data_IF_351127412633
#
_entry.id   IF_351127412633
#
_cell.length_a   1.000
_cell.length_b   1.000
_cell.length_c   1.000
_cell.angle_alpha   90.00
_cell.angle_beta   90.00
_cell.angle_gamma   90.00
#
_symmetry.space_group_name_H-M   'P 1'
#
loop_
_entity.id
_entity.type
_entity.pdbx_description
1 polymer ?
#
# COMPACT_ATOMS: atom_id res chain seq x y z
N UNK A 1 -1.59 18.21 14.39
CA UNK A 1 -2.89 18.03 13.79
C UNK A 1 -2.55 17.11 13.13
N UNK A 2 -3.17 15.72 12.51
CA UNK A 2 -2.40 15.01 11.93
C UNK A 2 -2.49 14.90 10.32
N UNK A 3 -1.40 15.04 9.16
CA UNK A 3 -1.51 15.18 8.64
C UNK A 3 -1.79 14.26 7.69
N UNK A 4 -3.12 14.66 6.55
CA UNK A 4 -3.83 13.91 5.65
C UNK A 4 -3.59 13.20 4.47
N UNK A 5 -3.53 12.01 3.94
CA UNK A 5 -3.47 12.41 2.14
C UNK A 5 -4.15 13.51 1.29
N UNK A 6 -3.63 13.55 0.14
CA UNK A 6 -4.30 14.28 -0.55
C UNK A 6 -5.15 13.44 -1.42
N UNK A 7 -6.18 14.07 -2.04
CA UNK A 7 -7.14 13.66 -2.94
C UNK A 7 -6.44 12.37 -3.79
N UNK A 8 -5.36 13.32 -4.46
CA UNK A 8 -4.42 13.12 -5.76
C UNK A 8 -3.90 11.56 -5.04
N UNK A 9 -2.97 11.39 -3.74
CA UNK A 9 -2.69 10.34 -3.17
C UNK A 9 -3.78 9.18 -3.06
N UNK A 10 -4.80 9.10 -2.65
CA UNK A 10 -5.98 8.55 -2.13
C UNK A 10 -5.77 7.64 -3.81
N UNK A 11 -6.20 8.62 -4.43
CA UNK A 11 -6.68 7.87 -6.24
C UNK A 11 -5.09 7.53 -6.38
N UNK A 12 -4.58 7.44 -6.33
CA UNK A 12 -3.40 6.92 -6.59
C UNK A 12 -3.42 5.35 -6.05
N UNK A 13 -3.50 5.65 -4.56
CA UNK A 13 -3.65 4.49 -3.50
C UNK A 13 -3.92 3.29 -4.46
N UNK A 14 -5.70 3.85 -4.54
CA UNK A 14 -6.55 2.71 -4.80
C UNK A 14 -6.38 2.26 -6.47
N UNK A 15 -5.81 3.66 -6.91
CA UNK A 15 -5.06 2.25 -8.68
C UNK A 15 -4.16 0.87 -8.37
N UNK A 16 -3.12 1.76 -7.54
CA UNK A 16 -2.38 0.76 -6.72
C UNK A 16 -2.96 -0.62 -6.12
N UNK A 17 -3.37 -0.16 -5.09
CA UNK A 17 -4.30 -1.44 -4.24
C UNK A 17 -4.81 -2.44 -5.72
N UNK A 18 -5.88 -1.46 -6.72
CA UNK A 18 -6.83 -2.45 -7.38
C UNK A 18 -5.60 -3.35 -8.49
N UNK A 19 -4.16 -2.66 -9.18
CA UNK A 19 -3.71 -3.32 -9.56
C UNK A 19 -2.81 -4.26 -9.11
N UNK A 20 -2.63 -4.70 -7.66
CA UNK A 20 -2.10 -5.63 -6.88
C UNK A 20 -2.93 -6.56 -6.34
N UNK A 21 -4.38 -6.47 -6.36
CA UNK A 21 -5.24 -7.05 -5.45
C UNK A 21 -5.27 -8.44 -5.78
N UNK A 22 -4.76 -9.08 -6.40
CA UNK A 22 -4.29 -10.33 -6.69
C UNK A 22 -3.29 -11.22 -5.69
N UNK A 23 -2.64 -10.60 -5.38
CA UNK A 23 -1.42 -10.59 -4.72
C UNK A 23 -1.33 -9.74 -3.77
N UNK A 24 -1.92 -9.25 -2.85
CA UNK A 24 -1.81 -8.62 -1.47
C UNK A 24 -2.67 -9.35 -0.72
N UNK A 25 -2.10 -9.89 0.88
CA UNK A 25 -2.83 -10.20 1.67
C UNK A 25 -2.85 -9.44 2.47
N UNK A 26 -3.60 -9.30 3.63
CA UNK A 26 -3.60 -8.48 4.82
C UNK A 26 -2.80 -9.01 5.84
N UNK A 27 -2.01 -8.55 6.46
CA UNK A 27 -0.90 -8.84 7.74
C UNK A 27 -1.99 -8.97 8.91
N UNK A 28 -2.95 -7.90 8.98
CA UNK A 28 -3.62 -8.20 10.74
C UNK A 28 -4.74 -9.25 10.19
N UNK A 29 -4.80 -9.91 11.28
CA UNK A 29 -6.00 -10.67 11.50
C UNK A 29 -7.52 -10.23 11.16
N UNK A 30 -8.32 -11.54 11.37
CA UNK A 30 -9.40 -10.68 11.04
C UNK A 30 -10.14 -10.07 12.26
N UNK A 31 -10.82 -9.18 12.57
CA UNK A 31 -11.78 -8.43 13.78
C UNK A 31 -10.29 -7.24 13.99
N UNK A 32 -9.20 -7.53 13.84
CA UNK A 32 -8.08 -6.07 14.28
C UNK A 32 -8.13 -5.32 14.28
N UNK A 33 -8.60 -5.09 12.68
CA UNK A 33 -8.44 -3.41 12.34
C UNK A 33 -9.31 -3.76 10.71
N UNK A 34 -9.81 -2.14 9.82
CA UNK A 34 -9.85 -2.00 9.14
C UNK A 34 -8.71 -2.39 7.66
N UNK A 35 -9.54 -3.29 6.69
CA UNK A 35 -8.25 -4.24 5.68
C UNK A 35 -8.18 -2.68 4.89
N UNK A 36 -7.10 -2.75 4.29
CA UNK A 36 -6.88 -1.38 2.90
C UNK A 36 -7.10 -2.27 2.00
N UNK A 37 -8.04 -1.95 0.93
CA UNK A 37 -8.19 -2.27 0.09
C UNK A 37 -8.79 -1.09 -1.43
N UNK A 38 -8.91 -1.25 -2.48
CA UNK A 38 -9.28 -0.60 -3.70
C UNK A 38 -10.34 0.45 -2.87
N UNK A 39 -11.84 0.10 -1.97
CA UNK A 39 -12.91 0.51 -2.22
C UNK A 39 -12.79 0.97 -0.44
N UNK A 40 -11.70 1.07 0.18
CA UNK A 40 -11.77 1.39 1.40
C UNK A 40 -11.83 2.75 2.05
N UNK A 41 -11.95 2.98 3.28
CA UNK A 41 -11.60 4.42 3.34
C UNK A 41 -9.75 4.44 4.19
N UNK A 42 -9.18 4.86 3.18
CA UNK A 42 -7.95 4.63 3.46
C UNK A 42 -7.50 5.62 5.02
N UNK A 43 -7.90 6.62 5.09
CA UNK A 43 -7.64 7.29 6.41
C UNK A 43 -8.02 6.82 7.37
N UNK A 44 -9.54 6.31 7.89
CA UNK A 44 -9.64 5.15 8.46
C UNK A 44 -8.67 4.50 9.06
N UNK A 45 -8.44 3.30 7.74
CA UNK A 45 -7.60 2.21 7.37
C UNK A 45 -6.25 2.47 8.34
N UNK A 46 -5.60 3.80 8.08
CA UNK A 46 -4.35 4.12 8.59
C UNK A 46 -4.92 4.45 10.15
N UNK A 47 -6.14 5.44 10.57
CA UNK A 47 -6.27 5.43 12.27
C UNK A 47 -6.20 4.10 12.69
N UNK A 48 -7.07 2.99 11.94
CA UNK A 48 -7.24 2.04 12.64
C UNK A 48 -5.80 0.62 12.77
N UNK A 49 -4.70 0.89 11.74
CA UNK A 49 -3.61 0.68 11.66
C UNK A 49 -2.49 0.69 13.20
N UNK A 50 -2.59 2.33 12.76
CA UNK A 50 -2.10 3.09 13.73
C UNK A 50 -2.78 4.11 15.08
N UNK A 51 -3.30 3.27 16.15
CA UNK A 51 -3.81 3.94 16.82
C UNK A 51 -2.88 4.78 17.74
N UNK A 52 -1.91 5.10 17.91
CA UNK A 52 -1.20 6.66 18.34
C UNK A 52 -0.88 7.94 17.42
N UNK A 53 -1.09 8.66 17.58
CA UNK A 53 -1.66 9.67 16.77
C UNK A 53 -0.18 10.66 16.15
N UNK A 54 0.87 10.07 16.89
CA UNK A 54 2.46 11.11 16.51
C UNK A 54 3.30 9.53 15.43
N UNK A 55 2.46 8.52 15.89
CA UNK A 55 3.41 7.54 14.59
C UNK A 55 2.22 7.42 13.61
N UNK A 56 1.10 7.86 13.91
CA UNK A 56 -0.10 7.93 12.64
C UNK A 56 0.43 9.28 11.82
N UNK A 57 0.38 10.14 12.46
CA UNK A 57 1.27 11.52 11.71
C UNK A 57 2.57 11.19 10.95
N UNK A 58 3.57 10.21 11.48
CA UNK A 58 4.89 10.21 10.50
C UNK A 58 4.85 8.97 9.86
N UNK A 59 3.74 8.39 9.88
CA UNK A 59 3.38 7.28 8.63
C UNK A 59 2.66 8.05 8.02
N UNK A 60 1.75 8.68 7.98
CA UNK A 60 1.01 9.30 7.04
C UNK A 60 1.73 10.25 5.85
N UNK A 61 2.81 10.99 6.77
CA UNK A 61 4.13 11.68 6.11
C UNK A 61 4.94 10.85 4.91
N UNK A 62 5.41 9.79 5.51
CA UNK A 62 6.23 8.32 5.13
C UNK A 62 5.46 8.13 3.76
N UNK A 63 4.07 7.70 4.05
CA UNK A 63 3.23 6.91 2.98
C UNK A 63 3.19 8.28 1.90
N UNK A 64 2.89 9.45 2.12
CA UNK A 64 2.93 10.78 0.98
C UNK A 64 4.16 10.93 0.15
N UNK A 65 5.64 10.46 1.23
CA UNK A 65 6.79 10.30 0.18
C UNK A 65 6.86 9.21 -0.67
N UNK A 66 6.69 8.21 -0.26
CA UNK A 66 6.33 7.09 -0.60
C UNK A 66 5.67 7.32 -2.00
N UNK A 67 4.57 7.86 -2.19
CA UNK A 67 3.94 7.75 -3.52
C UNK A 67 4.52 8.88 -4.12
N UNK A 68 4.83 9.90 -3.69
CA UNK A 68 5.39 10.51 -5.26
C UNK A 68 6.54 10.47 -5.65
N UNK A 69 7.07 9.59 -4.90
CA UNK A 69 8.71 8.65 -4.99
C UNK A 69 8.06 7.82 -6.61
N UNK A 70 7.15 6.45 -5.83
CA UNK A 70 6.60 5.85 -6.66
C UNK A 70 6.30 6.50 -7.99
N UNK A 71 5.51 7.48 -8.28
CA UNK A 71 4.92 8.55 -9.51
C UNK A 71 5.97 8.77 -10.36
N UNK A 72 7.60 8.71 -9.55
CA UNK A 72 8.22 8.77 -10.95
C UNK A 72 9.23 7.48 -11.17
N UNK A 73 8.23 6.98 -11.27
CA UNK A 73 8.81 4.99 -12.22
C UNK A 73 10.11 5.26 -12.54
N UNK A 74 9.85 6.55 -13.96
CA UNK A 74 10.66 6.33 -15.40
C UNK A 74 12.71 6.88 -14.60
N UNK A 75 12.58 7.54 -13.60
CA UNK A 75 13.94 7.36 -12.88
C UNK A 75 13.86 6.59 -11.82
N UNK A 76 13.55 5.42 -12.01
CA UNK A 76 13.93 4.11 -10.58
C UNK A 76 14.35 3.44 -11.15
N UNK A 77 15.19 2.42 -10.96
CA UNK A 77 15.33 0.74 -11.39
C UNK A 77 14.34 -0.06 -10.71
N UNK A 78 13.91 -0.81 -11.23
CA UNK A 78 12.96 -2.07 -10.80
C UNK A 78 13.07 -2.46 -9.34
N UNK A 79 14.37 -2.43 -8.91
CA UNK A 79 14.12 -3.55 -7.31
C UNK A 79 13.83 -2.33 -6.79
N UNK A 80 14.26 -0.57 -7.24
CA UNK A 80 13.78 0.42 -6.32
C UNK A 80 12.27 0.89 -6.53
N UNK A 81 11.70 0.48 -7.68
CA UNK A 81 10.39 0.41 -7.51
C UNK A 81 9.66 -0.23 -7.04
N UNK A 82 9.94 -1.86 -7.02
CA UNK A 82 9.26 -2.88 -6.15
C UNK A 82 9.56 -2.87 -5.07
N UNK A 83 10.29 -2.41 -4.40
CA UNK A 83 10.55 -1.67 -2.61
C UNK A 83 9.77 -0.71 -2.26
N UNK A 84 10.04 0.12 -2.76
CA UNK A 84 8.71 1.41 -2.44
C UNK A 84 7.39 0.86 -2.72
N UNK A 85 7.08 -0.01 -3.65
CA UNK A 85 5.82 -0.43 -3.57
C UNK A 85 5.64 -1.77 -2.46
N UNK A 86 6.38 -2.39 -2.42
CA UNK A 86 5.98 -2.70 -1.01
C UNK A 86 6.06 -2.70 0.59
N UNK A 87 6.55 -1.55 0.47
CA UNK A 87 6.78 -0.30 1.53
C UNK A 87 5.69 0.08 2.05
N UNK A 88 4.79 0.65 0.73
CA UNK A 88 3.51 1.19 0.71
C UNK A 88 2.16 0.24 1.37
N UNK A 89 2.01 -0.73 0.54
CA UNK A 89 1.55 -1.70 0.98
C UNK A 89 1.59 -2.42 2.62
N UNK A 90 3.09 -2.62 2.67
CA UNK A 90 3.49 -2.61 4.25
C UNK A 90 2.82 -1.75 5.43
N UNK A 91 3.06 -0.35 5.26
CA UNK A 91 2.07 0.50 5.68
C UNK A 91 0.37 0.65 5.68
N UNK A 92 0.13 0.15 4.79
CA UNK A 92 -1.41 -0.24 4.58
C UNK A 92 -2.04 -1.65 5.35
N UNK A 93 -0.89 -2.08 5.92
CA UNK A 93 -1.23 -3.50 6.51
C UNK A 93 -0.90 -4.74 5.82
N UNK A 94 -0.58 -4.38 4.81
CA UNK A 94 -0.47 -5.43 3.66
C UNK A 94 0.68 -5.87 3.26
N UNK A 95 0.99 -6.99 2.74
CA UNK A 95 2.07 -8.20 2.21
C UNK A 95 1.80 -8.49 0.85
N UNK A 96 2.74 -8.48 0.08
CA UNK A 96 2.72 -8.79 -1.35
C UNK A 96 3.37 -9.83 -1.36
N UNK A 97 2.15 -10.80 -2.14
CA UNK A 97 2.57 -12.02 -2.31
C UNK A 97 2.87 -12.80 -3.74
N UNK A 98 3.98 -12.65 -4.14
CA UNK A 98 4.57 -12.86 -5.49
C UNK A 98 3.62 -14.49 -5.68
N UNK A 99 2.99 -14.63 -7.27
CA UNK A 99 3.03 -15.87 -7.77
C UNK A 99 3.98 -16.59 -7.54
N UNK A 100 3.64 -18.07 -7.03
CA UNK A 100 5.02 -18.49 -7.03
C UNK A 100 5.41 -18.68 -8.50
N UNK A 101 6.42 -18.92 -8.60
CA UNK A 101 7.86 -18.70 -9.95
C UNK A 101 7.45 -20.45 -10.34
N UNK A 102 6.28 -21.11 -11.14
CA UNK A 102 5.89 -22.02 -11.47
C UNK A 102 4.30 -22.58 -11.67
N UNK A 103 3.63 -21.78 -12.07
CA UNK A 103 2.54 -22.11 -11.99
C UNK A 103 2.08 -21.53 -13.76
N UNK A 104 3.37 -21.09 -14.41
CA UNK A 104 3.26 -20.96 -16.30
C UNK A 104 3.40 -22.26 -16.80
N UNK A 105 2.15 -22.97 -16.60
CA UNK A 105 1.81 -24.02 -17.81
C UNK A 105 1.49 -23.81 -18.96
N UNK A 106 2.13 -23.82 -19.90
CA UNK A 106 2.39 -23.74 -21.18
C UNK A 106 0.71 -24.50 -21.38
N UNK A 107 -0.44 -24.02 -21.81
CA UNK A 107 -1.38 -24.43 -22.71
C UNK A 107 -2.36 -23.51 -23.36
N UNK A 108 -2.27 -23.31 -24.62
CA UNK A 108 -2.08 -23.61 -25.94
C UNK A 108 -2.47 -22.35 -26.58
#
# INVERSE_FOLDING_TARGET
MVPTLSISSVYYLRRLLRQYEPFLKPVIHEGAGLVANAEADLHAVLESLYPDTQELATVTEQLGRLILLHQKKDLLSTEQYDAISQQIFWILGLKYVLPPVGSVSMTG
#
